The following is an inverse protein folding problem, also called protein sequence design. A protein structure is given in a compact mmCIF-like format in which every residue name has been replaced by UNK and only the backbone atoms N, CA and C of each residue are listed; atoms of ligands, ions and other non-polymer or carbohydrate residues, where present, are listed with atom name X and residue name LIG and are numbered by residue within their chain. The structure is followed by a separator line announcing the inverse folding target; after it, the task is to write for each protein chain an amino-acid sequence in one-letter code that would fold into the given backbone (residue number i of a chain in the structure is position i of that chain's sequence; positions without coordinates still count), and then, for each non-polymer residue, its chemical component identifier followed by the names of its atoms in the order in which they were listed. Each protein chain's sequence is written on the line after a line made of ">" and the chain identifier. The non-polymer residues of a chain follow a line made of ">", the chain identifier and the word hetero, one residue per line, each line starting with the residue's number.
data_IF_930202475239
#
_entry.id   IF_930202475239
#
_cell.length_a   1.000
_cell.length_b   1.000
_cell.length_c   1.000
_cell.angle_alpha   90.00
_cell.angle_beta   90.00
_cell.angle_gamma   90.00
#
_symmetry.space_group_name_H-M   'P 1'
#
loop_
_entity.id
_entity.type
_entity.pdbx_description
1 polymer ?
#
# COMPACT_ATOMS: atom_id res chain seq x y z
N UNK A 1 -31.25 12.88 13.91
CA UNK A 1 -31.21 12.98 12.61
C UNK A 1 -31.21 11.53 12.34
N UNK A 2 -30.26 10.26 12.68
CA UNK A 2 -30.86 8.95 11.94
C UNK A 2 -32.35 8.79 11.96
N UNK A 3 -32.77 8.56 12.96
CA UNK A 3 -33.72 8.24 13.18
C UNK A 3 -35.20 8.77 12.72
N UNK A 4 -34.55 10.20 12.21
CA UNK A 4 -35.67 11.65 11.96
C UNK A 4 -35.70 11.33 10.35
N UNK A 5 -36.93 11.04 9.55
CA UNK A 5 -36.78 11.36 8.42
C UNK A 5 -38.24 12.00 7.58
N UNK A 6 -37.81 13.15 7.00
CA UNK A 6 -38.64 14.35 6.53
C UNK A 6 -38.29 15.87 7.41
N UNK A 7 -39.51 16.27 7.83
CA UNK A 7 -39.39 17.95 8.04
C UNK A 7 -38.58 18.21 10.01
N UNK A 8 -37.39 18.27 9.94
CA UNK A 8 -36.48 18.49 11.14
C UNK A 8 -36.36 19.93 11.31
N UNK A 9 -36.44 20.25 12.29
CA UNK A 9 -35.63 21.47 13.04
C UNK A 9 -34.24 20.98 13.26
N UNK A 10 -33.30 22.28 12.64
CA UNK A 10 -31.80 22.18 13.30
C UNK A 10 -31.04 23.39 13.46
N UNK A 11 -30.67 23.23 14.50
CA UNK A 11 -29.55 24.53 15.09
C UNK A 11 -28.00 24.08 14.74
N UNK A 12 -27.60 25.37 13.80
CA UNK A 12 -26.05 25.42 13.45
C UNK A 12 -25.91 26.69 14.36
N UNK A 13 -24.61 26.23 15.15
CA UNK A 13 -23.71 27.76 15.23
C UNK A 13 -22.74 27.93 14.22
N UNK A 14 -23.17 29.53 14.09
CA UNK A 14 -21.67 30.83 12.55
C UNK A 14 -21.66 31.54 13.59
N UNK A 15 -20.52 31.79 13.70
CA UNK A 15 -19.49 32.84 14.16
C UNK A 15 -20.12 33.64 15.64
N UNK A 16 -20.62 32.69 16.41
CA UNK A 16 -21.15 32.55 17.48
C UNK A 16 -22.69 32.88 18.03
N UNK A 17 -23.39 32.68 16.96
CA UNK A 17 -24.77 33.11 16.96
C UNK A 17 -24.98 31.93 16.89
N UNK A 18 -26.39 31.10 16.96
CA UNK A 18 -27.19 30.18 17.06
C UNK A 18 -28.28 30.27 15.83
N UNK A 19 -28.47 29.75 14.86
CA UNK A 19 -29.02 29.74 13.76
C UNK A 19 -30.14 28.58 13.63
N UNK A 20 -31.46 28.75 13.77
CA UNK A 20 -32.52 27.90 13.36
C UNK A 20 -32.62 27.36 12.47
N UNK A 21 -32.66 26.45 11.46
CA UNK A 21 -32.85 26.50 10.56
C UNK A 21 -33.93 25.15 9.92
N UNK A 22 -35.07 25.41 9.49
CA UNK A 22 -35.93 23.68 9.14
C UNK A 22 -35.51 23.32 7.78
N UNK A 23 -35.51 21.75 7.77
CA UNK A 23 -35.08 21.35 6.58
C UNK A 23 -35.61 19.54 6.56
N UNK A 24 -35.39 19.85 5.34
CA UNK A 24 -36.43 17.70 5.48
C UNK A 24 -35.12 16.98 5.26
N UNK A 25 -35.32 16.17 6.01
CA UNK A 25 -34.63 14.91 5.99
C UNK A 25 -34.82 14.12 5.08
N UNK A 26 -33.89 13.38 4.00
CA UNK A 26 -34.35 12.56 3.06
C UNK A 26 -33.60 11.29 3.49
N UNK A 27 -34.52 10.35 3.02
CA UNK A 27 -34.34 8.72 3.41
C UNK A 27 -33.09 8.63 3.01
N UNK A 28 -31.83 7.98 3.44
CA UNK A 28 -30.86 7.40 2.52
C UNK A 28 -30.40 5.96 3.50
N UNK A 29 -30.09 4.88 2.70
CA UNK A 29 -29.46 3.83 3.32
C UNK A 29 -28.17 4.08 3.76
N UNK A 30 -27.94 3.70 4.90
CA UNK A 30 -26.35 3.60 5.12
C UNK A 30 -25.74 1.99 5.96
N UNK A 31 -24.78 1.90 6.28
CA UNK A 31 -24.29 0.73 6.81
C UNK A 31 -24.71 0.70 8.18
N UNK A 32 -25.12 -0.04 8.56
CA UNK A 32 -25.77 -0.58 10.21
C UNK A 32 -24.11 -0.80 10.91
N UNK A 33 -24.29 -0.08 12.03
CA UNK A 33 -23.14 -0.45 12.58
C UNK A 33 -23.32 -0.85 14.12
N UNK A 34 -22.71 -1.60 14.95
CA UNK A 34 -22.82 -1.48 16.39
C UNK A 34 -22.84 -0.81 17.21
N UNK A 35 -22.63 -0.99 18.52
CA UNK A 35 -22.17 -0.11 19.62
C UNK A 35 -20.81 0.33 19.73
N UNK A 36 -19.88 -0.42 19.25
CA UNK A 36 -18.39 0.02 18.66
C UNK A 36 -18.14 0.04 17.54
N UNK A 37 -18.81 0.80 16.56
CA UNK A 37 -19.04 1.58 15.34
C UNK A 37 -18.78 0.72 14.14
N UNK A 38 -18.30 -0.76 14.47
CA UNK A 38 -18.12 -1.62 13.39
C UNK A 38 -19.28 -1.59 12.60
N UNK A 39 -19.37 -2.42 11.13
CA UNK A 39 -20.42 -2.74 10.34
C UNK A 39 -21.02 -4.40 11.00
N UNK A 40 -22.46 -3.89 11.07
CA UNK A 40 -23.17 -5.02 10.98
C UNK A 40 -22.91 -5.88 9.88
N UNK A 41 -22.50 -7.42 9.53
CA UNK A 41 -22.64 -8.04 8.73
C UNK A 41 -24.24 -8.77 8.07
N UNK A 42 -24.77 -8.94 6.88
CA UNK A 42 -25.98 -9.29 6.43
C UNK A 42 -25.62 -10.82 6.68
N UNK A 43 -26.64 -11.23 7.54
CA UNK A 43 -26.62 -12.81 7.62
C UNK A 43 -28.22 -13.63 6.99
N UNK A 44 -27.72 -14.55 6.48
CA UNK A 44 -28.98 -15.44 5.87
C UNK A 44 -30.12 -16.26 6.97
N UNK A 45 -30.18 -17.06 6.77
CA UNK A 45 -31.50 -17.94 7.41
C UNK A 45 -30.98 -18.93 8.06
N UNK A 46 -29.83 -19.40 7.93
CA UNK A 46 -28.91 -20.12 8.48
C UNK A 46 -27.72 -19.52 9.64
N UNK A 47 -27.87 -18.04 9.69
CA UNK A 47 -26.75 -18.01 10.22
C UNK A 47 -25.60 -17.17 9.48
N UNK A 48 -25.30 -17.53 8.59
CA UNK A 48 -24.18 -17.60 7.57
C UNK A 48 -23.98 -15.97 7.09
N UNK A 49 -22.66 -15.69 6.97
CA UNK A 49 -22.80 -13.95 6.45
C UNK A 49 -23.06 -14.31 4.88
N UNK A 50 -24.23 -13.21 4.67
CA UNK A 50 -24.25 -13.00 3.29
C UNK A 50 -23.23 -12.72 2.58
N UNK A 51 -22.44 -13.65 1.19
CA UNK A 51 -21.20 -13.10 0.51
C UNK A 51 -21.80 -12.48 -0.72
N UNK A 52 -21.13 -11.41 -1.57
CA UNK A 52 -21.63 -11.23 -2.53
C UNK A 52 -20.76 -11.87 -4.05
N UNK A 53 -20.79 -11.54 -4.73
CA UNK A 53 -20.02 -12.71 -6.02
C UNK A 53 -18.48 -12.42 -6.31
N UNK A 54 -18.16 -11.81 -5.54
CA UNK A 54 -16.70 -11.52 -5.23
C UNK A 54 -15.99 -12.21 -4.04
N UNK A 55 -17.40 -12.98 -3.07
CA UNK A 55 -16.86 -13.84 -1.89
C UNK A 55 -16.72 -12.51 -0.92
N UNK A 56 -17.22 -11.35 -0.95
CA UNK A 56 -17.05 -10.65 0.15
C UNK A 56 -18.07 -10.27 0.85
N UNK A 57 -18.59 -9.69 2.33
CA UNK A 57 -19.87 -10.19 3.21
C UNK A 57 -19.84 -9.09 2.80
N UNK A 58 -21.63 -8.77 2.49
CA UNK A 58 -22.45 -7.76 2.50
C UNK A 58 -22.74 -7.20 3.86
N UNK A 59 -22.34 -6.21 3.90
CA UNK A 59 -22.94 -4.92 5.02
C UNK A 59 -24.62 -5.18 5.54
N UNK A 60 -25.20 -5.02 6.59
CA UNK A 60 -26.37 -4.92 6.65
C UNK A 60 -26.93 -3.50 6.69
N UNK A 61 -27.41 -3.01 5.85
CA UNK A 61 -28.26 -1.65 5.90
C UNK A 61 -29.42 -1.79 6.30
N UNK A 62 -29.51 -0.09 6.88
CA UNK A 62 -30.63 0.14 7.80
C UNK A 62 -30.95 1.77 6.88
N UNK A 63 -32.34 2.34 7.04
CA UNK A 63 -32.97 3.60 6.89
C UNK A 63 -32.29 4.75 7.77
N UNK A 64 -31.92 5.87 7.40
CA UNK A 64 -31.14 6.64 8.30
C UNK A 64 -31.77 7.93 7.23
N UNK A 65 -32.06 8.71 8.10
CA UNK A 65 -32.60 10.50 7.73
C UNK A 65 -31.45 11.08 7.47
N UNK A 66 -31.37 11.52 6.16
CA UNK A 66 -29.83 12.57 5.53
C UNK A 66 -30.03 13.75 5.36
N UNK A 67 -29.22 14.42 5.55
CA UNK A 67 -29.16 15.77 5.60
C UNK A 67 -29.11 16.42 4.27
N UNK A 68 -28.24 15.66 3.18
CA UNK A 68 -27.78 16.01 2.29
C UNK A 68 -26.14 16.92 2.01
N UNK A 69 -25.35 16.66 3.35
CA UNK A 69 -24.45 16.98 3.39
C UNK A 69 -23.09 16.15 3.65
N UNK A 70 -22.63 16.36 2.48
CA UNK A 70 -21.33 15.33 1.83
C UNK A 70 -19.78 16.32 2.25
N UNK A 71 -19.34 15.30 2.19
CA UNK A 71 -17.60 15.82 2.15
C UNK A 71 -17.19 16.40 0.93
N UNK A 72 -17.23 17.30 0.49
CA UNK A 72 -16.73 17.76 -0.68
C UNK A 72 -15.11 17.00 -0.97
N UNK A 73 -14.89 16.52 -1.77
CA UNK A 73 -13.19 16.58 -2.40
C UNK A 73 -12.92 16.91 -3.31
N UNK A 74 -11.55 17.90 -2.89
CA UNK A 74 -11.45 19.24 -3.53
C UNK A 74 -9.60 18.50 -4.25
N UNK A 75 -9.16 18.89 -5.35
CA UNK A 75 -7.85 18.11 -5.73
C UNK A 75 -7.26 19.74 -5.23
N UNK A 76 -6.17 19.70 -4.63
CA UNK A 76 -5.24 21.07 -4.40
C UNK A 76 -4.33 20.69 -4.85
N UNK A 77 -3.35 21.83 -5.61
CA UNK A 77 -2.20 21.06 -5.90
C UNK A 77 -1.04 21.70 -5.01
N UNK A 78 -0.04 20.64 -4.37
CA UNK A 78 0.77 20.62 -3.41
C UNK A 78 1.96 21.87 -3.57
N UNK A 79 1.81 22.67 -2.44
CA UNK A 79 3.24 23.08 -2.49
C UNK A 79 4.59 22.75 -2.83
N UNK A 80 5.76 23.73 -3.51
CA UNK A 80 6.95 22.76 -3.38
C UNK A 80 7.70 22.18 -2.32
N UNK A 81 7.41 22.71 -0.88
CA UNK A 81 7.40 22.33 0.48
C UNK A 81 7.09 20.83 0.75
N UNK A 82 5.58 21.30 0.31
CA UNK A 82 4.88 19.87 0.96
C UNK A 82 5.49 18.33 -0.19
N UNK A 83 5.45 19.28 -1.54
CA UNK A 83 6.00 17.89 -2.60
C UNK A 83 7.35 17.43 -2.19
N UNK A 84 8.20 17.93 -1.72
CA UNK A 84 9.43 17.76 -1.46
C UNK A 84 8.91 16.73 0.06
N UNK A 85 8.44 17.28 0.63
CA UNK A 85 7.48 16.35 2.31
C UNK A 85 7.47 15.18 1.66
N UNK A 86 6.35 15.25 0.86
CA UNK A 86 5.36 13.65 0.44
C UNK A 86 6.49 13.01 -0.41
N UNK A 87 7.28 13.40 -1.08
CA UNK A 87 8.39 12.55 -1.80
C UNK A 87 9.91 11.84 -0.81
N UNK A 88 10.25 12.66 0.12
CA UNK A 88 10.60 12.56 1.49
C UNK A 88 10.10 10.82 2.23
N UNK A 89 9.12 11.36 2.40
CA UNK A 89 8.43 10.12 3.41
C UNK A 89 8.23 9.12 2.29
N UNK A 90 7.76 8.77 1.15
CA UNK A 90 7.71 8.01 -0.03
C UNK A 90 8.97 7.21 0.20
N UNK A 91 10.13 7.72 0.01
CA UNK A 91 11.58 7.15 -0.53
C UNK A 91 11.70 6.42 1.14
N UNK A 92 11.42 6.74 2.40
CA UNK A 92 11.76 6.24 3.51
C UNK A 92 10.96 5.29 3.91
N UNK A 93 10.14 5.07 3.02
CA UNK A 93 8.30 4.29 3.47
C UNK A 93 8.87 3.19 2.56
N UNK A 94 9.77 3.19 0.90
CA UNK A 94 9.95 2.30 0.24
C UNK A 94 11.44 1.65 1.03
N UNK A 95 12.71 2.18 1.79
CA UNK A 95 13.52 2.32 2.09
C UNK A 95 13.18 0.77 3.43
N UNK A 96 12.17 1.41 4.46
CA UNK A 96 11.26 0.53 5.05
C UNK A 96 11.30 -0.85 4.46
N UNK A 97 10.08 -0.72 3.69
CA UNK A 97 9.44 -1.99 3.19
C UNK A 97 10.53 -2.79 2.24
N UNK A 98 11.76 -2.42 1.79
CA UNK A 98 12.98 -3.19 1.14
C UNK A 98 13.89 -3.97 2.99
N UNK A 99 14.12 -2.71 3.78
CA UNK A 99 14.32 -3.66 4.76
C UNK A 99 13.81 -4.25 5.51
N UNK A 100 12.40 -4.59 5.88
CA UNK A 100 11.58 -5.22 6.65
C UNK A 100 10.88 -6.76 5.61
N UNK A 101 11.39 -6.47 4.49
CA UNK A 101 10.95 -7.37 3.10
C UNK A 101 12.01 -8.68 3.28
N UNK A 102 13.00 -9.36 4.04
CA UNK A 102 13.42 -10.68 4.59
C UNK A 102 12.45 -11.43 6.05
N UNK A 103 11.32 -10.37 6.69
CA UNK A 103 10.86 -10.69 7.65
C UNK A 103 9.41 -10.77 6.92
N UNK A 104 9.37 -10.82 5.88
CA UNK A 104 7.86 -10.90 5.43
C UNK A 104 8.11 -12.55 4.52
N UNK A 105 9.17 -13.12 4.33
CA UNK A 105 9.26 -14.41 3.08
C UNK A 105 8.06 -15.65 4.48
N UNK A 106 8.56 -15.31 5.30
CA UNK A 106 7.82 -16.80 6.01
C UNK A 106 6.38 -16.20 5.72
N UNK A 107 5.84 -15.20 6.12
CA UNK A 107 4.49 -14.99 6.06
C UNK A 107 3.65 -15.21 4.51
N UNK A 108 4.45 -14.53 3.42
CA UNK A 108 4.17 -15.34 2.27
C UNK A 108 4.17 -16.56 2.20
N UNK A 109 5.03 -17.92 2.24
CA UNK A 109 5.49 -19.08 2.31
C UNK A 109 3.93 -19.47 3.21
N UNK A 110 3.66 -19.21 4.24
CA UNK A 110 2.57 -19.61 4.75
C UNK A 110 1.37 -19.72 4.67
N UNK A 111 0.94 -17.89 3.72
CA UNK A 111 0.11 -17.67 3.12
C UNK A 111 -0.19 -18.95 1.83
N UNK A 112 0.98 -18.80 1.01
CA UNK A 112 0.57 -19.82 -0.36
C UNK A 112 0.44 -21.53 -0.02
N UNK A 113 1.32 -21.62 0.90
CA UNK A 113 1.07 -23.36 1.20
C UNK A 113 0.42 -23.62 2.20
N UNK A 114 0.74 -23.20 3.44
CA UNK A 114 0.00 -23.76 4.41
C UNK A 114 -1.80 -23.13 4.69
N UNK A 115 -2.07 -22.24 3.95
CA UNK A 115 -3.29 -21.29 3.94
C UNK A 115 -3.53 -20.34 4.66
N UNK A 116 -2.81 -19.57 5.20
CA UNK A 116 -2.97 -18.38 6.15
C UNK A 116 -3.14 -17.82 5.72
N UNK A 117 -3.65 -16.56 6.42
CA UNK A 117 -4.38 -15.13 5.54
C UNK A 117 -3.35 -14.42 4.91
N UNK A 118 -3.21 -13.88 3.94
CA UNK A 118 -2.57 -12.74 3.14
C UNK A 118 -2.73 -11.06 3.76
N UNK A 119 -1.64 -10.93 4.80
CA UNK A 119 -1.69 -9.67 5.03
C UNK A 119 -1.97 -8.49 3.80
N UNK A 120 -2.42 -7.58 4.45
CA UNK A 120 -2.34 -6.42 3.20
C UNK A 120 -1.16 -6.08 3.04
N UNK A 121 -0.34 -5.47 3.66
CA UNK A 121 1.31 -5.39 3.63
C UNK A 121 2.15 -6.27 3.10
N UNK A 122 1.58 -7.38 2.71
CA UNK A 122 2.60 -8.42 1.65
C UNK A 122 2.88 -8.24 0.91
N UNK A 123 4.26 -8.35 0.63
CA UNK A 123 5.24 -8.31 -0.61
C UNK A 123 4.55 -9.09 -1.71
N UNK A 124 3.88 -8.51 -2.95
CA UNK A 124 3.17 -8.73 -3.87
C UNK A 124 3.83 -8.68 -4.88
N UNK A 125 4.41 -9.82 -6.14
CA UNK A 125 4.41 -10.26 -7.40
C UNK A 125 4.30 -9.52 -8.74
N UNK A 126 4.77 -9.58 -9.66
CA UNK A 126 4.18 -9.40 -11.39
C UNK A 126 2.63 -9.31 -11.11
N UNK A 127 2.24 -10.59 -10.94
CA UNK A 127 0.66 -11.49 -11.41
C UNK A 127 -0.15 -10.72 -10.00
N UNK A 128 0.69 -10.14 -9.16
CA UNK A 128 -0.48 -9.85 -7.83
C UNK A 128 -0.61 -8.57 -8.32
N UNK A 129 0.16 -7.76 -8.70
CA UNK A 129 0.34 -6.59 -8.97
C UNK A 129 -0.12 -5.99 -10.32
N UNK A 130 0.11 -6.73 -11.49
CA UNK A 130 -1.36 -6.95 -12.62
C UNK A 130 -2.56 -7.00 -12.46
N UNK A 131 -2.96 -7.63 -11.39
CA UNK A 131 -4.48 -8.09 -10.71
C UNK A 131 -4.74 -6.84 -10.65
N UNK A 132 -4.20 -6.73 -8.96
CA UNK A 132 -4.62 -5.43 -9.17
C UNK A 132 -4.49 -3.94 -9.65
N UNK A 133 -3.64 -4.04 -10.88
CA UNK A 133 -4.12 -2.95 -11.94
C UNK A 133 -5.69 -2.70 -12.19
N UNK A 134 -5.64 -4.28 -12.89
CA UNK A 134 -7.35 -5.03 -13.48
C UNK A 134 -7.95 -4.45 -12.29
N UNK A 135 -8.12 -4.48 -10.91
CA UNK A 135 -8.95 -4.58 -9.70
C UNK A 135 -9.69 -2.70 -10.17
N UNK A 136 -8.47 -1.75 -9.88
CA UNK A 136 -8.51 -0.97 -10.10
C UNK A 136 -9.31 -0.45 -11.38
N UNK A 137 -8.73 -1.09 -12.41
CA UNK A 137 -9.65 -0.43 -13.95
C UNK A 137 -11.02 -0.40 -14.06
N UNK A 138 -11.18 -1.86 -12.98
CA UNK A 138 -13.00 -2.21 -12.95
C UNK A 138 -13.94 -1.22 -12.03
N UNK A 139 -12.80 -0.57 -11.22
CA UNK A 139 -13.28 0.15 -10.11
C UNK A 139 -14.48 1.14 -11.05
N UNK A 140 -15.58 1.63 -10.40
CA UNK A 140 -16.41 2.49 -11.01
C UNK A 140 -16.25 4.52 -10.28
N UNK A 141 -14.67 4.56 -10.54
CA UNK A 141 -14.24 5.77 -10.21
C UNK A 141 -14.17 6.83 -10.92
N UNK A 142 -14.21 7.62 -11.34
CA UNK A 142 -13.67 8.98 -12.29
C UNK A 142 -12.50 8.48 -12.76
N UNK A 143 -12.24 8.91 -14.19
CA UNK A 143 -11.77 8.56 -14.98
C UNK A 143 -9.53 9.25 -14.62
N UNK A 144 -10.00 10.44 -14.26
CA UNK A 144 -9.17 10.94 -13.86
C UNK A 144 -8.52 10.60 -12.48
N UNK A 145 -9.02 9.97 -11.48
CA UNK A 145 -9.01 9.70 -10.30
C UNK A 145 -8.02 8.18 -10.39
N UNK A 146 -9.24 7.17 -11.39
CA UNK A 146 -8.04 6.06 -11.59
C UNK A 146 -6.91 6.33 -12.60
N UNK A 147 -6.64 7.15 -13.18
CA UNK A 147 -5.00 7.40 -14.21
C UNK A 147 -4.00 7.97 -12.69
N UNK A 148 -4.42 8.47 -11.83
CA UNK A 148 -3.45 9.34 -10.70
C UNK A 148 -3.08 8.17 -10.32
N UNK A 149 -4.18 7.23 -9.32
CA UNK A 149 -4.19 5.54 -9.10
C UNK A 149 -3.10 4.64 -9.56
N UNK A 150 -3.14 4.56 -10.91
CA UNK A 150 -2.40 3.72 -11.71
C UNK A 150 -0.62 4.66 -11.66
N UNK A 151 -0.89 5.92 -12.03
CA UNK A 151 0.58 6.83 -12.31
C UNK A 151 1.04 6.46 -10.66
N UNK A 152 0.31 6.51 -9.50
CA UNK A 152 1.43 6.52 -8.59
C UNK A 152 1.94 4.58 -7.91
N UNK A 153 0.76 3.93 -8.24
CA UNK A 153 1.15 2.60 -8.50
C UNK A 153 2.55 1.93 -9.51
N UNK A 154 2.06 2.29 -10.58
CA UNK A 154 3.76 2.16 -11.37
C UNK A 154 4.97 3.22 -10.85
N UNK A 155 4.46 4.32 -10.33
CA UNK A 155 5.71 5.00 -9.59
C UNK A 155 6.10 4.34 -7.97
N UNK A 156 5.36 3.86 -7.59
CA UNK A 156 6.10 2.73 -6.28
C UNK A 156 6.38 1.67 -6.73
N UNK A 157 6.02 0.97 -7.71
CA UNK A 157 6.96 -0.74 -8.15
C UNK A 157 8.08 0.26 -8.86
N UNK A 158 8.54 1.20 -9.42
CA UNK A 158 9.39 1.75 -10.00
C UNK A 158 10.56 1.96 -8.75
N UNK A 159 10.14 2.86 -8.00
CA UNK A 159 10.75 3.60 -6.47
C UNK A 159 11.07 2.12 -5.92
N UNK A 160 10.17 0.88 -5.64
CA UNK A 160 10.94 -0.03 -5.18
C UNK A 160 11.96 -0.73 -6.12
N UNK A 161 11.92 -0.84 -7.26
CA UNK A 161 12.61 -1.75 -7.92
C UNK A 161 14.33 -0.64 -8.01
N UNK A 162 14.47 0.32 -7.80
CA UNK A 162 15.06 1.49 -7.29
C UNK A 162 15.65 1.14 -6.31
N UNK A 163 14.98 0.94 -5.23
CA UNK A 163 15.62 0.93 -3.89
C UNK A 163 16.43 -0.17 -3.31
N UNK A 164 15.37 -1.03 -3.78
CA UNK A 164 15.92 -2.63 -3.96
C UNK A 164 17.37 -3.24 -4.95
N UNK A 165 17.21 -2.47 -6.02
CA UNK A 165 18.79 -2.39 -6.89
C UNK A 165 20.06 -1.77 -5.31
N UNK A 166 19.66 -0.89 -4.84
CA UNK A 166 20.44 -0.05 -4.04
C UNK A 166 21.07 -0.61 -2.77
N UNK A 167 20.25 -1.94 -2.91
CA UNK A 167 21.12 -2.98 -1.99
C UNK A 167 21.83 -3.27 -1.79
N UNK A 168 22.90 -3.50 -1.04
CA UNK A 168 24.35 -4.35 -1.46
C UNK A 168 24.96 -5.41 -1.37
N UNK A 169 24.28 -5.93 -2.64
CA UNK A 169 24.32 -7.07 -2.79
C UNK A 169 24.99 -6.93 -4.53
N UNK A 170 25.69 -8.04 -4.66
CA UNK A 170 26.64 -8.49 -6.12
C UNK A 170 25.60 -8.46 -6.99
N UNK A 171 24.51 -8.93 -6.76
CA UNK A 171 23.83 -9.13 -8.30
C UNK A 171 22.77 -7.94 -8.32
N UNK A 172 22.97 -6.83 -7.67
CA UNK A 172 21.84 -5.66 -7.59
C UNK A 172 23.18 -4.64 -7.74
N UNK A 173 22.59 -3.55 -8.30
CA UNK A 173 23.91 -2.32 -8.88
C UNK A 173 24.16 -1.59 -7.94
N UNK A 174 23.79 -1.91 -6.46
CA UNK A 174 24.17 -1.68 -5.02
C UNK A 174 25.34 -2.32 -4.48
N UNK A 175 25.64 -3.75 -5.19
CA UNK A 175 27.12 -4.02 -4.97
C UNK A 175 27.92 -3.35 -5.30
N UNK A 176 28.10 -2.43 -7.06
CA UNK A 176 28.82 -1.85 -7.00
C UNK A 176 29.05 0.11 -6.47
N UNK A 177 27.86 -0.06 -6.22
CA UNK A 177 27.79 1.55 -5.48
C UNK A 177 28.32 1.40 -4.11
N UNK A 178 28.27 -0.05 -3.18
CA UNK A 178 29.20 -0.36 -2.12
C UNK A 178 30.46 -0.39 -2.14
N UNK A 179 30.82 -1.38 -3.45
CA UNK A 179 32.53 -1.01 -3.80
C UNK A 179 33.07 0.10 -4.13
N UNK A 180 32.97 0.79 -4.63
CA UNK A 180 32.99 2.09 -5.10
C UNK A 180 32.77 3.39 -3.63
N UNK A 181 32.28 3.17 -2.89
CA UNK A 181 31.97 3.86 -1.96
C UNK A 181 33.04 3.14 -0.63
N UNK A 182 33.13 1.80 -0.84
CA UNK A 182 34.45 1.18 0.11
C UNK A 182 35.78 1.70 -0.45
N UNK A 183 36.17 2.02 -1.91
CA UNK A 183 36.91 2.17 -2.42
C UNK A 183 37.35 3.67 -1.80
N UNK A 184 36.59 4.47 -2.17
CA UNK A 184 36.54 5.69 -1.83
C UNK A 184 36.74 6.36 -0.46
N UNK A 185 36.32 5.27 0.27
CA UNK A 185 36.76 5.79 1.89
C UNK A 185 38.29 5.43 2.42
N UNK A 186 38.44 4.34 1.43
CA UNK A 186 39.98 3.79 1.58
C UNK A 186 40.77 4.39 0.94
N UNK A 187 40.63 5.12 -0.32
CA UNK A 187 41.73 5.88 -0.90
C UNK A 187 41.73 7.01 0.04
N UNK A 188 40.40 7.52 0.51
CA UNK A 188 40.29 9.27 1.46
C UNK A 188 41.70 8.63 2.56
N UNK A 189 40.90 7.95 3.39
CA UNK A 189 42.13 7.33 4.29
C UNK A 189 43.92 7.01 4.12
N UNK A 190 44.08 6.30 3.25
CA UNK A 190 45.38 6.43 2.72
C UNK A 190 46.14 7.74 1.88
N UNK A 191 45.29 7.93 1.21
CA UNK A 191 45.29 9.31 1.09
C UNK A 191 46.07 10.52 2.81
N UNK A 192 44.86 10.30 3.87
CA UNK A 192 45.24 11.25 4.76
C UNK A 192 46.45 10.45 5.55
N UNK A 193 46.58 9.30 5.46
CA UNK A 193 47.73 8.41 6.73
C UNK A 193 48.95 8.35 5.74
N UNK A 194 48.61 9.12 4.18
CA UNK A 194 50.41 8.80 3.41
C UNK A 194 50.25 7.67 2.84
N UNK A 195 49.73 6.75 3.16
CA UNK A 195 49.80 4.94 2.49
C UNK A 195 50.19 5.03 1.15
N UNK A 196 50.68 4.20 0.36
CA UNK A 196 50.13 3.78 -1.58
C UNK A 196 48.67 3.19 -1.30
N UNK A 197 48.06 3.71 -2.83
CA UNK A 197 47.11 3.35 -2.89
C UNK A 197 46.58 1.92 -2.83
N UNK A 198 45.34 1.31 -2.02
CA UNK A 198 44.99 0.06 -1.43
C UNK A 198 44.93 -1.09 -2.78
N UNK A 199 45.16 -0.34 -3.97
CA UNK A 199 44.22 -0.81 -5.27
C UNK A 199 42.98 -1.64 -5.49
N UNK A 200 42.67 -2.14 -6.59
CA UNK A 200 41.21 -2.01 -7.16
C UNK A 200 40.39 -3.12 -6.08
N UNK A 201 38.92 -3.43 -5.59
CA UNK A 201 38.58 -4.19 -5.25
C UNK A 201 38.19 -5.56 -6.25
N UNK A 202 38.39 -6.62 -5.98
CA UNK A 202 38.36 -8.01 -7.17
C UNK A 202 37.14 -8.74 -6.88
N UNK A 203 36.05 -8.38 -7.33
CA UNK A 203 34.56 -8.76 -7.71
C UNK A 203 34.55 -10.19 -7.90
N UNK A 204 35.41 -10.55 -8.14
CA UNK A 204 35.39 -12.20 -8.98
C UNK A 204 35.07 -13.20 -7.78
N UNK A 205 35.81 -12.95 -6.82
CA UNK A 205 35.65 -13.86 -5.84
C UNK A 205 34.23 -13.85 -4.62
N UNK A 206 33.34 -12.86 -5.68
CA UNK A 206 32.02 -12.85 -4.43
C UNK A 206 31.15 -13.47 -5.64
N UNK A 207 31.85 -14.16 -6.88
CA UNK A 207 30.72 -14.89 -7.61
C UNK A 207 29.79 -15.61 -7.18
N UNK A 208 30.67 -16.69 -6.51
CA UNK A 208 29.61 -17.90 -5.60
C UNK A 208 28.79 -17.20 -4.66
N UNK A 209 29.05 -16.39 -4.31
CA UNK A 209 28.09 -15.65 -3.69
C UNK A 209 26.91 -15.22 -4.19
N UNK A 210 27.22 -14.69 -5.05
CA UNK A 210 26.22 -13.65 -5.60
C UNK A 210 25.38 -15.05 -6.73
N UNK A 211 25.85 -16.32 -7.48
CA UNK A 211 24.74 -17.18 -7.42
C UNK A 211 24.15 -17.37 -6.19
N UNK A 212 23.94 -18.07 -4.89
CA UNK A 212 23.71 -18.09 -4.04
C UNK A 212 22.42 -17.19 -4.02
N UNK A 213 22.68 -15.92 -4.21
CA UNK A 213 21.62 -14.64 -3.89
C UNK A 213 20.46 -14.75 -4.80
N UNK A 214 21.16 -14.78 -6.48
CA UNK A 214 20.09 -15.02 -7.30
C UNK A 214 19.25 -16.32 -7.50
N UNK A 215 20.19 -17.12 -6.49
CA UNK A 215 19.21 -18.50 -6.71
C UNK A 215 17.78 -18.00 -5.37
N UNK A 216 18.35 -17.62 -4.41
CA UNK A 216 17.45 -17.33 -3.53
C UNK A 216 16.06 -15.72 -4.07
N UNK A 217 16.50 -15.30 -4.61
CA UNK A 217 15.36 -14.17 -5.81
C UNK A 217 14.15 -14.74 -6.70
N UNK A 218 15.21 -15.90 -7.25
CA UNK A 218 14.77 -16.40 -8.14
C UNK A 218 13.17 -17.49 -7.57
N UNK A 219 13.62 -18.31 -6.49
CA UNK A 219 12.73 -18.48 -5.46
C UNK A 219 11.93 -17.81 -4.86
N UNK A 220 12.46 -16.98 -4.40
CA UNK A 220 11.02 -16.49 -3.96
C UNK A 220 10.25 -15.25 -4.45
N UNK A 221 10.89 -14.96 -6.34
CA UNK A 221 9.87 -14.62 -7.31
C UNK A 221 8.75 -15.76 -7.70
N UNK A 222 9.35 -16.89 -7.50
CA UNK A 222 8.55 -18.00 -8.22
C UNK A 222 7.02 -18.66 -6.71
N UNK A 223 7.67 -18.32 -5.28
CA UNK A 223 7.00 -18.31 -4.54
C UNK A 223 5.76 -17.16 -4.36
N UNK A 224 6.33 -16.32 -4.77
CA UNK A 224 5.25 -14.97 -4.83
C UNK A 224 4.36 -14.92 -5.70
N UNK A 225 4.65 -15.64 -7.29
CA UNK A 225 4.18 -15.92 -8.32
C UNK A 225 2.95 -16.41 -7.92
N UNK A 226 3.16 -17.83 -7.23
CA UNK A 226 1.78 -19.35 -6.58
C UNK A 226 1.33 -18.45 -5.55
N UNK A 227 1.74 -17.52 -4.71
CA UNK A 227 0.80 -17.05 -3.83
C UNK A 227 -0.03 -16.07 -4.28
N UNK A 228 0.60 -15.02 -5.33
CA UNK A 228 -0.51 -14.10 -6.12
C UNK A 228 -1.37 -14.94 -7.00
N UNK A 229 -1.40 -16.19 -7.30
CA UNK A 229 -2.14 -16.89 -8.12
C UNK A 229 -3.16 -17.79 -7.09
N UNK A 230 -2.90 -17.74 -5.83
CA UNK A 230 -3.25 -19.35 -5.08
C UNK A 230 -4.07 -18.09 -3.98
N UNK A 231 -3.23 -17.01 -3.43
CA UNK A 231 -4.03 -16.81 -2.06
C UNK A 231 -3.86 -15.26 -2.38
N UNK A 232 -4.43 -14.18 -3.49
CA UNK A 232 -3.81 -13.05 -3.68
C UNK A 232 -4.23 -11.78 -2.42
N UNK A 233 -3.55 -10.92 -2.33
CA UNK A 233 -3.68 -9.62 -1.87
C UNK A 233 -5.29 -9.25 -2.45
N UNK A 234 -5.60 -8.55 -1.53
CA UNK A 234 -6.81 -8.09 -1.41
C UNK A 234 -7.01 -6.49 -0.89
N UNK A 235 -6.87 -5.45 -1.88
CA UNK A 235 -6.74 -3.86 -1.02
C UNK A 235 -7.92 -3.69 -1.06
N UNK A 236 -9.49 -4.26 -1.43
CA UNK A 236 -10.43 -3.75 -0.63
C UNK A 236 -11.25 -4.59 -0.21
N UNK A 237 -11.74 -4.14 1.04
CA UNK A 237 -12.45 -4.69 2.11
C UNK A 237 -13.74 -3.87 2.32
#
# INVERSE_FOLDING_TARGET
>A
IRETIGPATITVQRGGETLTVDTELIENQVVARDADGNPVIRRDANGDPVLDEQGRQVPETVSAGFLGIVAAEERQPLGVAETAGYLGGTVLDVGKAVVTLPAKVPDVFRAAFLGEERQPDSPVGIVGASRIGGEILSQPIPVLDRTVVMLNMLASVNLFLFAFNMVPLLPLDGGHILGAVWEWIRRGWARLTKRPDPGPFDVAQLMPVAYVVVACFLCFSLMLLVADIVNPVRLVQ
#
